data_IF_108173334283
#
_entry.id   IF_108173334283
#
_cell.length_a   1.000
_cell.length_b   1.000
_cell.length_c   1.000
_cell.angle_alpha   90.00
_cell.angle_beta   90.00
_cell.angle_gamma   90.00
#
_symmetry.space_group_name_H-M   'P 1'
#
loop_
_entity.id
_entity.type
_entity.pdbx_description
1 polymer ?
#
# COMPACT_ATOMS: atom_id res chain seq x y z
N UNK A 1 1.57 -52.32 -19.84
CA UNK A 1 0.97 -52.76 -20.93
C UNK A 1 0.22 -51.42 -21.47
N UNK A 2 0.47 -50.94 -22.51
CA UNK A 2 0.67 -51.15 -23.60
C UNK A 2 -0.27 -50.20 -24.35
N UNK A 3 -0.30 -49.30 -25.03
CA UNK A 3 0.26 -48.88 -26.56
C UNK A 3 -1.01 -48.95 -27.06
N UNK A 4 -1.00 -47.45 -28.01
CA UNK A 4 -0.42 -46.92 -29.14
C UNK A 4 -1.59 -46.64 -30.03
N UNK A 5 -1.70 -44.90 -30.92
CA UNK A 5 -1.28 -44.64 -31.80
C UNK A 5 -1.93 -44.21 -32.76
N UNK A 6 -1.96 -43.56 -33.29
CA UNK A 6 -1.77 -43.07 -35.28
C UNK A 6 -3.50 -43.47 -35.89
N UNK A 7 -3.35 -42.24 -37.07
CA UNK A 7 -2.46 -41.92 -37.73
C UNK A 7 -4.04 -41.20 -38.66
N UNK A 8 -3.63 -39.79 -39.27
CA UNK A 8 -3.79 -39.32 -40.34
C UNK A 8 -4.62 -39.49 -41.54
N UNK A 9 -4.42 -38.19 -41.96
CA UNK A 9 -4.81 -37.62 -43.67
C UNK A 9 -5.87 -37.75 -44.06
N UNK A 10 -5.95 -35.81 -44.82
CA UNK A 10 -5.61 -35.84 -45.79
C UNK A 10 -6.46 -36.22 -47.10
N UNK A 11 -6.78 -35.13 -48.02
CA UNK A 11 -7.00 -35.24 -49.20
C UNK A 11 -8.35 -34.44 -49.44
N UNK A 12 -8.11 -32.97 -50.34
CA UNK A 12 -8.08 -32.32 -51.65
C UNK A 12 -9.47 -32.42 -52.82
N UNK A 13 -9.09 -31.54 -53.50
CA UNK A 13 -9.67 -30.70 -54.59
C UNK A 13 -11.01 -31.19 -54.97
N UNK A 14 -11.73 -29.87 -55.43
CA UNK A 14 -11.35 -29.02 -56.80
C UNK A 14 -12.25 -28.79 -57.38
N UNK A 15 -11.92 -26.94 -57.89
CA UNK A 15 -12.19 -26.54 -59.00
C UNK A 15 -14.02 -26.25 -59.02
N UNK A 16 -14.16 -25.02 -59.24
CA UNK A 16 -14.62 -24.22 -60.80
C UNK A 16 -15.90 -23.14 -60.17
N UNK A 17 -15.15 -21.95 -60.80
CA UNK A 17 -15.75 -20.44 -61.78
C UNK A 17 -17.27 -20.92 -62.04
N UNK A 18 -17.80 -19.52 -62.08
CA UNK A 18 -17.56 -18.56 -62.62
C UNK A 18 -19.09 -17.41 -62.68
N UNK A 19 -18.80 -16.42 -62.76
CA UNK A 19 -19.84 -15.32 -62.90
C UNK A 19 -20.58 -14.27 -61.87
N UNK A 20 -19.66 -12.96 -61.87
CA UNK A 20 -20.32 -12.25 -61.53
C UNK A 20 -21.84 -11.57 -61.23
N UNK A 21 -22.12 -10.64 -60.49
CA UNK A 21 -22.58 -9.40 -60.87
C UNK A 21 -22.52 -8.43 -59.22
N UNK A 22 -21.83 -6.89 -59.92
CA UNK A 22 -21.75 -6.03 -58.71
C UNK A 22 -22.91 -5.36 -58.56
N UNK A 23 -23.21 -5.57 -57.25
CA UNK A 23 -24.03 -4.35 -56.25
C UNK A 23 -23.36 -3.92 -55.28
N UNK A 24 -23.25 -2.23 -55.48
CA UNK A 24 -22.73 -1.44 -54.63
C UNK A 24 -23.43 -1.35 -53.45
N UNK A 25 -22.82 -2.02 -52.40
CA UNK A 25 -23.24 -1.23 -51.15
C UNK A 25 -22.44 -0.48 -50.58
N UNK A 26 -22.45 0.76 -50.20
CA UNK A 26 -22.23 0.89 -49.15
C UNK A 26 -22.00 0.43 -47.95
N UNK A 27 -21.18 -0.26 -47.18
CA UNK A 27 -21.35 -0.25 -45.81
C UNK A 27 -20.24 0.78 -44.93
N UNK A 28 -21.39 1.44 -44.45
CA UNK A 28 -20.81 2.64 -43.40
C UNK A 28 -20.52 1.61 -42.21
N UNK A 29 -19.31 1.74 -42.16
CA UNK A 29 -18.45 1.35 -40.75
C UNK A 29 -19.02 2.36 -40.27
N UNK A 30 -20.19 1.88 -38.85
CA UNK A 30 -20.12 2.30 -37.62
C UNK A 30 -18.79 2.88 -36.95
N UNK A 31 -18.28 3.26 -37.04
CA UNK A 31 -17.24 3.24 -36.16
C UNK A 31 -18.31 4.06 -34.97
N UNK A 32 -18.42 3.18 -33.86
CA UNK A 32 -18.55 3.79 -32.86
C UNK A 32 -17.40 4.30 -31.67
N UNK A 33 -16.93 5.10 -32.46
CA UNK A 33 -16.23 5.82 -31.31
C UNK A 33 -17.13 6.41 -30.20
N UNK A 34 -17.49 5.84 -28.63
CA UNK A 34 -17.67 6.05 -27.76
C UNK A 34 -17.08 7.53 -27.06
N UNK A 35 -18.00 8.48 -27.78
CA UNK A 35 -17.91 9.65 -27.01
C UNK A 35 -17.96 9.22 -25.47
N UNK A 36 -16.69 9.48 -24.69
CA UNK A 36 -16.70 9.13 -23.11
C UNK A 36 -17.87 10.10 -22.29
N UNK A 37 -18.48 9.81 -21.91
CA UNK A 37 -19.82 10.21 -21.13
C UNK A 37 -18.40 11.52 -20.37
N UNK A 38 -18.85 12.61 -20.95
CA UNK A 38 -18.35 14.05 -20.03
C UNK A 38 -18.71 13.73 -18.34
N UNK A 39 -19.83 13.13 -17.97
CA UNK A 39 -19.73 12.96 -16.38
C UNK A 39 -18.98 11.70 -15.78
N UNK A 40 -18.32 11.24 -16.59
CA UNK A 40 -17.51 9.90 -15.98
C UNK A 40 -16.06 10.38 -16.25
N UNK A 41 -15.62 9.42 -16.13
CA UNK A 41 -13.98 8.80 -16.03
C UNK A 41 -13.53 7.59 -15.82
N UNK A 42 -12.93 6.82 -16.89
CA UNK A 42 -12.07 5.50 -16.81
C UNK A 42 -10.99 5.49 -16.23
N UNK A 43 -10.46 5.19 -15.15
CA UNK A 43 -9.03 4.69 -14.75
C UNK A 43 -8.86 3.01 -15.10
N UNK A 44 -7.14 3.03 -15.06
CA UNK A 44 -6.62 1.58 -14.07
C UNK A 44 -6.27 1.73 -12.93
N UNK A 45 -7.10 0.75 -11.84
CA UNK A 45 -6.52 0.45 -10.57
C UNK A 45 -5.44 -0.41 -10.26
N UNK A 46 -4.51 -0.58 -9.14
CA UNK A 46 -3.61 -1.56 -8.84
C UNK A 46 -3.77 -3.01 -9.18
N UNK A 47 -5.14 -3.34 -9.26
CA UNK A 47 -5.32 -4.53 -9.61
C UNK A 47 -5.23 -4.85 -11.16
N UNK A 48 -5.12 -3.94 -12.07
CA UNK A 48 -5.23 -3.96 -13.52
C UNK A 48 -6.61 -4.01 -13.64
N UNK A 49 -7.59 -3.61 -13.09
CA UNK A 49 -8.99 -3.30 -13.13
C UNK A 49 -9.52 -1.93 -13.92
N UNK A 50 -10.37 -1.62 -15.33
CA UNK A 50 -10.52 -0.54 -15.27
C UNK A 50 -11.73 -0.52 -14.21
N UNK A 51 -11.86 1.01 -13.99
CA UNK A 51 -13.01 1.47 -13.37
C UNK A 51 -13.21 2.92 -13.98
N UNK A 52 -14.55 2.94 -13.63
CA UNK A 52 -15.51 3.92 -14.72
C UNK A 52 -15.85 4.95 -13.14
N UNK A 53 -15.66 6.40 -12.89
CA UNK A 53 -15.69 6.97 -11.71
C UNK A 53 -16.43 7.93 -12.09
N UNK A 54 -17.52 8.45 -11.24
CA UNK A 54 -17.68 9.68 -11.41
C UNK A 54 -17.28 11.03 -11.81
N UNK A 55 -17.67 11.57 -12.73
CA UNK A 55 -16.08 12.99 -13.08
C UNK A 55 -16.43 14.25 -11.54
N UNK A 56 -17.07 13.86 -11.01
CA UNK A 56 -17.14 14.79 -9.67
C UNK A 56 -17.40 13.45 -8.51
N UNK A 57 -16.08 13.24 -7.81
CA UNK A 57 -16.02 12.46 -6.63
C UNK A 57 -16.33 13.52 -5.13
N UNK A 58 -17.26 13.33 -4.71
CA UNK A 58 -17.34 14.66 -3.19
C UNK A 58 -17.94 13.58 -1.83
N UNK A 59 -17.83 12.29 -1.95
CA UNK A 59 -18.58 10.91 -1.56
C UNK A 59 -17.36 9.64 -0.84
N UNK A 60 -16.21 9.77 -0.36
CA UNK A 60 -15.41 8.63 -0.40
C UNK A 60 -15.06 7.60 0.86
N UNK A 61 -15.41 6.54 0.04
CA UNK A 61 -14.87 5.57 1.61
C UNK A 61 -13.61 5.18 1.80
N UNK A 62 -13.24 4.83 2.81
CA UNK A 62 -11.95 4.26 2.54
C UNK A 62 -11.79 2.92 3.91
N UNK A 63 -11.87 2.00 3.15
CA UNK A 63 -12.10 0.54 3.52
C UNK A 63 -10.61 -0.02 4.18
N UNK A 64 -10.67 -1.18 3.54
CA UNK A 64 -9.24 -2.13 4.31
C UNK A 64 -8.05 -1.55 3.62
N UNK A 65 -8.04 -0.31 2.89
CA UNK A 65 -6.20 0.19 2.77
C UNK A 65 -6.00 1.24 4.15
N UNK A 66 -5.86 0.76 4.95
CA UNK A 66 -6.01 1.54 6.67
C UNK A 66 -4.83 2.58 6.03
N UNK A 67 -3.75 2.34 5.55
CA UNK A 67 -2.44 3.90 5.72
C UNK A 67 -3.33 5.08 4.67
N UNK A 68 -4.19 4.71 3.63
CA UNK A 68 -4.35 5.98 2.71
C UNK A 68 -4.85 6.87 3.19
N UNK A 69 -5.58 7.20 4.47
CA UNK A 69 -6.42 8.22 4.89
C UNK A 69 -5.86 9.44 5.07
N UNK A 70 -4.31 8.85 5.52
CA UNK A 70 -3.58 10.35 5.71
C UNK A 70 -2.80 10.78 4.04
N UNK A 71 -2.63 9.97 3.13
CA UNK A 71 -2.31 10.10 2.08
C UNK A 71 -2.92 11.20 1.39
N UNK A 72 -4.07 10.48 1.42
CA UNK A 72 -5.94 11.31 0.74
C UNK A 72 -6.24 12.70 0.75
N UNK A 73 -5.90 12.86 2.53
CA UNK A 73 -6.09 13.80 3.17
C UNK A 73 -4.41 15.22 2.54
N UNK A 74 -3.29 14.95 2.59
CA UNK A 74 -2.26 15.80 2.01
C UNK A 74 -2.53 15.67 0.36
N UNK A 75 -2.91 14.88 -0.52
CA UNK A 75 -3.28 15.05 -1.77
C UNK A 75 -4.40 15.83 -1.94
N UNK A 76 -5.27 15.58 -1.39
CA UNK A 76 -6.57 16.98 -1.40
C UNK A 76 -6.64 17.89 -0.48
N UNK A 77 -5.26 17.88 0.34
CA UNK A 77 -5.87 19.05 1.34
C UNK A 77 -7.40 19.67 2.08
N UNK A 78 -7.50 18.51 2.09
CA UNK A 78 -9.21 18.07 3.26
C UNK A 78 -9.35 16.80 3.32
N UNK A 79 -10.44 16.55 4.69
CA UNK A 79 -11.21 15.25 4.62
C UNK A 79 -12.38 15.49 4.34
N UNK A 80 -13.03 16.45 3.63
CA UNK A 80 -14.34 16.68 3.84
C UNK A 80 -15.24 15.75 2.99
N UNK A 81 -14.41 15.10 1.94
CA UNK A 81 -14.96 14.19 0.98
C UNK A 81 -15.12 13.05 1.23
N UNK A 82 -14.59 12.81 2.54
CA UNK A 82 -14.29 11.13 2.83
C UNK A 82 -15.67 11.29 4.10
N UNK A 83 -16.31 10.36 3.66
CA UNK A 83 -17.39 10.11 4.57
C UNK A 83 -17.74 8.72 5.44
N UNK A 84 -16.74 7.80 5.10
CA UNK A 84 -16.28 6.97 5.82
C UNK A 84 -14.97 6.45 5.86
N UNK A 85 -14.69 5.74 6.67
CA UNK A 85 -13.55 4.86 7.23
C UNK A 85 -13.23 3.91 7.89
N UNK A 86 -12.53 3.09 7.70
CA UNK A 86 -12.11 1.23 8.59
C UNK A 86 -12.27 2.28 10.20
N UNK A 87 -12.88 1.26 10.78
CA UNK A 87 -12.31 1.64 12.35
C UNK A 87 -10.82 1.69 13.09
N UNK A 88 -10.60 0.99 12.39
CA UNK A 88 -8.84 1.06 12.54
C UNK A 88 -7.71 2.52 12.52
N UNK A 89 -8.93 2.98 11.04
CA UNK A 89 -7.92 4.45 10.22
C UNK A 89 -8.69 5.13 11.41
N UNK A 90 -9.91 5.09 11.87
CA UNK A 90 -10.31 6.07 12.54
C UNK A 90 -9.77 6.33 13.82
N UNK A 91 -8.99 5.13 14.68
CA UNK A 91 -8.23 5.12 16.00
C UNK A 91 -7.07 5.40 15.72
N UNK A 92 -6.42 5.61 14.38
CA UNK A 92 -5.17 5.93 14.08
C UNK A 92 -5.26 7.30 13.84
N UNK A 93 -5.99 8.00 13.27
CA UNK A 93 -6.26 9.43 13.38
C UNK A 93 -6.75 10.19 14.51
N UNK A 94 -7.48 9.71 15.00
CA UNK A 94 -7.83 10.09 16.76
C UNK A 94 -6.84 10.00 16.99
N UNK A 95 -5.38 9.83 17.64
CA UNK A 95 -4.38 9.62 18.17
C UNK A 95 -2.67 9.93 17.40
N UNK A 96 -3.27 10.60 16.08
CA UNK A 96 -2.36 11.08 15.38
C UNK A 96 -2.14 12.61 15.44
N UNK A 97 -1.59 13.35 14.40
CA UNK A 97 -1.75 14.66 14.53
C UNK A 97 -2.62 15.04 12.86
N UNK A 98 -3.13 13.70 12.54
CA UNK A 98 -4.30 14.06 11.54
C UNK A 98 -5.15 14.92 11.82
N UNK A 99 -6.18 13.96 12.84
CA UNK A 99 -7.32 15.21 13.43
C UNK A 99 -7.20 16.67 13.52
N UNK A 100 -5.54 16.86 13.94
CA UNK A 100 -5.53 18.52 14.48
C UNK A 100 -5.14 18.75 13.00
N UNK A 101 -4.46 18.61 12.18
CA UNK A 101 -4.67 19.07 10.54
C UNK A 101 -6.26 18.91 10.07
N UNK A 102 -6.23 17.96 9.88
CA UNK A 102 -7.62 17.71 8.80
C UNK A 102 -8.59 16.95 10.01
N UNK A 103 -9.36 17.66 10.60
CA UNK A 103 -10.02 17.88 11.87
C UNK A 103 -11.37 17.16 11.21
N UNK A 104 -12.04 17.49 9.97
CA UNK A 104 -12.97 16.80 9.43
C UNK A 104 -13.13 15.25 9.27
N UNK A 105 -12.19 14.42 9.67
CA UNK A 105 -11.60 13.01 9.70
C UNK A 105 -12.59 12.81 10.57
N UNK A 106 -12.79 13.72 11.70
CA UNK A 106 -14.03 12.61 13.21
C UNK A 106 -14.89 12.61 12.38
N UNK A 107 -15.89 13.17 11.22
CA UNK A 107 -17.35 13.30 10.75
C UNK A 107 -17.20 11.91 9.91
N UNK A 108 -16.13 11.27 9.68
CA UNK A 108 -16.36 9.53 8.47
C UNK A 108 -16.91 8.65 9.48
N UNK A 109 -18.18 7.90 8.68
CA UNK A 109 -19.10 7.01 9.54
C UNK A 109 -17.77 5.90 9.81
N UNK A 110 -17.79 5.14 10.38
CA UNK A 110 -17.39 3.67 10.69
C UNK A 110 -18.47 2.24 10.62
N UNK A 111 -19.48 2.53 10.69
CA UNK A 111 -20.68 1.81 11.02
C UNK A 111 -20.70 0.75 10.03
N UNK A 112 -19.92 1.22 8.83
CA UNK A 112 -19.73 0.03 7.39
C UNK A 112 -19.41 -1.17 7.98
N UNK A 113 -18.23 -1.12 8.91
CA UNK A 113 -17.71 -1.86 9.39
C UNK A 113 -18.30 -3.01 10.42
N UNK A 114 -18.86 -4.22 10.30
CA UNK A 114 -18.52 -4.96 11.57
C UNK A 114 -18.22 -6.07 11.78
N UNK A 115 -17.39 -6.00 12.84
CA UNK A 115 -16.91 -7.55 13.45
C UNK A 115 -15.60 -7.63 12.07
N UNK A 116 -15.05 -6.62 11.75
CA UNK A 116 -13.62 -6.53 11.15
C UNK A 116 -14.28 -6.81 9.53
N UNK A 117 -15.78 -6.97 9.16
CA UNK A 117 -15.90 -7.05 7.71
C UNK A 117 -17.19 -6.27 7.08
N UNK A 118 -16.74 -5.55 5.85
CA UNK A 118 -17.69 -4.90 5.31
C UNK A 118 -19.38 -5.24 5.31
N UNK A 119 -20.02 -4.39 5.73
CA UNK A 119 -21.31 -4.56 5.91
C UNK A 119 -22.10 -3.78 4.48
N UNK A 120 -22.20 -4.48 3.57
CA UNK A 120 -22.60 -3.82 2.12
C UNK A 120 -23.96 -2.94 2.24
N UNK A 121 -24.94 -3.62 3.18
CA UNK A 121 -26.23 -3.03 3.41
C UNK A 121 -25.56 -1.47 3.57
N UNK A 122 -25.31 -1.49 4.83
CA UNK A 122 -24.81 -0.36 5.06
C UNK A 122 -23.71 0.92 4.48
N UNK A 123 -23.22 0.07 3.84
CA UNK A 123 -22.02 1.01 2.60
C UNK A 123 -23.02 2.03 1.54
N UNK A 124 -24.19 0.89 0.97
CA UNK A 124 -24.84 0.65 0.20
C UNK A 124 -25.69 2.49 0.56
N UNK A 125 -26.38 2.24 1.53
CA UNK A 125 -27.05 3.43 2.53
C UNK A 125 -26.02 4.89 2.92
N UNK A 126 -24.85 4.28 2.37
CA UNK A 126 -23.81 5.75 2.45
C UNK A 126 -23.66 6.39 1.01
N UNK A 127 -24.33 5.26 -0.08
CA UNK A 127 -24.18 6.23 -1.52
C UNK A 127 -23.32 7.03 -1.74
N UNK A 128 -22.10 6.10 -1.65
CA UNK A 128 -20.17 6.33 -1.81
C UNK A 128 -20.35 6.20 -3.58
N UNK A 129 -19.79 7.77 -3.78
CA UNK A 129 -19.10 7.92 -5.62
C UNK A 129 -18.25 6.54 -5.58
N UNK A 130 -17.10 6.65 -4.24
CA UNK A 130 -16.09 5.32 -4.82
C UNK A 130 -15.50 4.57 -3.42
N UNK A 131 -15.56 3.25 -3.53
CA UNK A 131 -15.01 3.07 -2.87
C UNK A 131 -12.79 2.60 -2.64
N UNK A 132 -12.58 2.86 -1.88
CA UNK A 132 -10.78 2.56 -1.55
C UNK A 132 -10.65 2.05 -0.99
N UNK A 133 -10.01 0.67 -1.49
CA UNK A 133 -9.82 -0.91 -0.33
C UNK A 133 -8.26 -1.36 -0.67
N UNK A 134 -7.51 -1.92 -0.45
CA UNK A 134 -6.88 -2.83 -0.31
C UNK A 134 -6.48 -3.94 -1.55
N UNK A 135 -6.07 -3.37 -2.49
CA UNK A 135 -6.15 -4.14 -3.69
C UNK A 135 -5.43 -6.11 -3.34
N UNK A 136 -5.25 -6.27 -2.30
CA UNK A 136 -4.75 -7.29 -2.04
C UNK A 136 -6.12 -8.43 -1.03
N UNK A 137 -6.88 -7.36 -0.96
CA UNK A 137 -8.18 -7.96 -0.27
C UNK A 137 -9.62 -8.11 -1.35
N UNK A 138 -8.97 -9.82 -2.38
CA UNK A 138 -9.81 -9.95 -3.43
C UNK A 138 -11.52 -10.19 -2.52
N UNK A 139 -11.67 -10.58 -1.42
CA UNK A 139 -13.20 -10.56 -0.68
C UNK A 139 -14.05 -9.53 -0.90
N UNK A 140 -13.24 -8.48 -0.24
CA UNK A 140 -13.99 -6.99 -0.73
C UNK A 140 -13.93 -6.53 -2.20
N UNK A 141 -13.19 -6.77 -2.84
CA UNK A 141 -13.37 -6.62 -4.30
C UNK A 141 -14.63 -7.37 -4.88
N UNK A 142 -14.74 -8.54 -4.94
CA UNK A 142 -16.10 -9.53 -5.14
C UNK A 142 -17.06 -8.89 -4.81
N UNK A 143 -16.97 -8.10 -3.38
CA UNK A 143 -18.31 -7.58 -2.74
C UNK A 143 -18.44 -6.40 -3.37
N UNK A 144 -17.62 -5.45 -3.49
CA UNK A 144 -17.88 -4.05 -4.15
C UNK A 144 -18.97 -4.49 -5.83
N UNK A 145 -17.79 -5.63 -6.51
CA UNK A 145 -18.31 -5.95 -7.96
C UNK A 145 -19.42 -6.11 -8.11
N UNK A 146 -19.93 -7.28 -7.15
CA UNK A 146 -21.50 -7.80 -6.90
C UNK A 146 -22.56 -6.69 -6.82
N UNK A 147 -22.02 -5.74 -5.59
CA UNK A 147 -23.08 -4.72 -5.44
C UNK A 147 -23.46 -3.71 -6.26
N UNK A 148 -22.51 -3.53 -7.28
CA UNK A 148 -22.33 -2.27 -8.31
C UNK A 148 -21.69 -0.77 -7.85
N UNK A 149 -20.96 -1.08 -6.84
CA UNK A 149 -20.17 0.08 -5.70
C UNK A 149 -18.85 -0.12 -7.28
N UNK A 150 -18.71 1.18 -7.14
CA UNK A 150 -16.82 1.86 -7.91
C UNK A 150 -16.23 1.42 -7.18
N UNK A 151 -15.15 0.68 -6.93
CA UNK A 151 -14.15 0.48 -6.16
C UNK A 151 -12.80 0.58 -6.76
N UNK A 152 -11.93 1.30 -6.50
CA UNK A 152 -10.56 1.35 -6.96
C UNK A 152 -9.33 0.40 -5.74
N UNK A 153 -8.77 -0.17 -6.05
CA UNK A 153 -7.90 -1.01 -5.26
C UNK A 153 -6.26 -0.39 -5.61
N UNK A 154 -6.22 0.05 -4.25
CA UNK A 154 -4.44 -0.07 -3.99
C UNK A 154 -3.31 -0.71 -3.22
N UNK A 155 -2.61 -1.05 -3.85
CA UNK A 155 -1.51 -1.85 -3.92
C UNK A 155 -0.35 -1.05 -2.58
N UNK A 156 0.04 -2.09 -1.39
CA UNK A 156 1.09 -2.00 -0.97
C UNK A 156 2.31 -2.79 -1.18
N UNK A 157 2.33 -3.45 -2.35
CA UNK A 157 3.70 -4.07 -3.11
C UNK A 157 3.90 -3.69 -4.12
N UNK A 158 3.57 -3.08 -5.03
CA UNK A 158 3.50 -2.85 -6.66
C UNK A 158 5.32 -2.45 -6.60
N UNK A 159 6.10 -1.75 -5.85
CA UNK A 159 6.81 -1.45 -6.05
C UNK A 159 8.03 -1.94 -5.02
N UNK A 160 7.59 -3.32 -5.29
CA UNK A 160 8.85 -4.06 -4.35
C UNK A 160 9.37 -3.74 -2.99
N UNK A 161 8.37 -3.49 -1.74
CA UNK A 161 8.66 -2.37 -0.58
C UNK A 161 9.76 -1.18 -0.46
N UNK A 162 9.71 -1.24 -1.74
CA UNK A 162 10.59 0.78 -1.61
C UNK A 162 9.33 1.37 -1.32
N UNK A 163 9.42 1.95 -0.34
CA UNK A 163 8.35 3.01 0.19
C UNK A 163 8.35 4.18 -0.74
N UNK A 164 9.58 5.01 -1.50
CA UNK A 164 9.31 5.76 -2.25
C UNK A 164 8.56 5.94 -3.39
N UNK A 165 8.57 4.22 -4.26
CA UNK A 165 8.18 4.39 -5.20
C UNK A 165 6.67 3.90 -4.91
N UNK A 166 6.17 3.07 -3.98
CA UNK A 166 4.80 3.04 -3.23
C UNK A 166 4.19 3.94 -3.11
N UNK A 167 4.40 5.28 -2.79
CA UNK A 167 3.70 6.04 -2.01
C UNK A 167 3.33 7.26 -3.45
N UNK A 168 4.55 7.00 -4.50
CA UNK A 168 4.24 7.65 -5.56
C UNK A 168 3.17 7.02 -6.56
N UNK A 169 3.53 5.35 -6.86
CA UNK A 169 2.15 4.83 -7.11
C UNK A 169 0.71 5.74 -6.74
N UNK A 170 0.94 5.09 -5.46
CA UNK A 170 -0.77 5.94 -5.16
C UNK A 170 -1.15 7.02 -5.39
N UNK A 171 0.14 8.70 -4.92
CA UNK A 171 0.14 9.74 -5.63
C UNK A 171 -0.49 9.48 -7.14
N UNK A 172 0.22 9.06 -7.96
CA UNK A 172 -0.03 8.63 -9.26
C UNK A 172 -1.73 8.33 -9.48
N UNK A 173 -2.21 7.06 -8.85
CA UNK A 173 -3.32 6.60 -9.02
C UNK A 173 -4.41 7.31 -8.30
N UNK A 174 -3.96 8.24 -7.02
CA UNK A 174 -5.25 10.15 -7.25
C UNK A 174 -4.99 11.03 -7.93
N UNK A 175 -4.00 11.21 -8.76
CA UNK A 175 -3.94 11.94 -9.84
C UNK A 175 -5.19 11.32 -10.70
N UNK A 176 -4.75 10.30 -11.06
CA UNK A 176 -5.77 9.91 -12.56
C UNK A 176 -7.06 9.75 -11.81
N UNK A 177 -7.52 9.68 -10.79
CA UNK A 177 -8.63 9.44 -10.15
C UNK A 177 -9.34 10.58 -10.00
N UNK A 178 -8.98 11.62 -9.39
CA UNK A 178 -9.10 13.58 -9.79
C UNK A 178 -8.64 13.91 -11.01
N UNK A 179 -8.03 13.90 -11.82
CA UNK A 179 -7.34 14.60 -13.02
C UNK A 179 -6.80 15.62 -12.85
N UNK A 180 -5.41 15.41 -11.90
CA UNK A 180 -4.85 16.42 -10.96
C UNK A 180 -3.54 15.89 -10.98
N UNK A 181 -3.06 15.15 -12.35
CA UNK A 181 -1.82 15.18 -13.00
C UNK A 181 -0.77 16.12 -12.09
N UNK A 182 -0.83 16.95 -11.89
CA UNK A 182 0.28 18.28 -12.27
C UNK A 182 0.54 18.13 -10.37
N UNK A 183 -1.04 18.46 -9.63
CA UNK A 183 -0.24 18.19 -8.54
C UNK A 183 0.38 16.26 -7.61
N UNK A 184 -0.37 15.85 -8.71
CA UNK A 184 0.82 14.06 -8.52
C UNK A 184 2.11 14.19 -8.77
N UNK A 185 2.63 14.90 -9.78
CA UNK A 185 3.99 14.92 -10.27
C UNK A 185 4.86 15.66 -9.40
N UNK A 186 4.48 16.83 -8.63
CA UNK A 186 5.45 17.41 -7.59
C UNK A 186 5.25 16.89 -6.16
N UNK A 187 4.55 16.01 -5.81
CA UNK A 187 4.47 15.37 -4.76
C UNK A 187 5.29 13.88 -5.12
N UNK A 188 5.34 13.52 -5.81
CA UNK A 188 6.20 12.14 -6.42
C UNK A 188 7.89 12.86 -6.49
N UNK A 189 7.88 14.48 -7.63
CA UNK A 189 9.30 14.50 -7.73
C UNK A 189 9.80 15.11 -6.62
N UNK A 190 9.09 15.46 -5.27
CA UNK A 190 9.46 15.92 -4.02
C UNK A 190 9.83 14.70 -3.50
N UNK A 191 9.39 13.48 -3.37
CA UNK A 191 9.60 12.09 -2.76
C UNK A 191 11.10 11.55 -3.28
N UNK A 192 11.18 11.59 -4.66
CA UNK A 192 12.44 11.34 -5.37
C UNK A 192 13.40 12.27 -5.04
N UNK A 193 13.38 13.18 -5.14
CA UNK A 193 14.18 14.29 -4.70
C UNK A 193 14.97 13.93 -3.25
N UNK A 194 14.32 13.92 -2.51
CA UNK A 194 14.18 14.12 -0.63
C UNK A 194 15.12 12.27 -0.56
N UNK A 195 14.75 11.50 -1.61
CA UNK A 195 15.00 9.96 -1.45
C UNK A 195 16.73 9.83 -2.34
N UNK A 196 16.94 10.71 -3.05
CA UNK A 196 18.12 10.85 -4.27
C UNK A 196 19.22 11.30 -3.20
N UNK A 197 18.56 12.52 -2.21
CA UNK A 197 19.87 13.72 -1.67
C UNK A 197 20.29 12.94 -0.55
N UNK A 198 19.42 11.94 0.53
CA UNK A 198 19.58 11.29 1.47
C UNK A 198 20.77 10.30 0.79
N UNK A 199 20.48 9.30 -0.58
CA UNK A 199 21.47 8.23 -1.06
C UNK A 199 23.00 8.96 -1.52
N UNK A 200 22.84 10.39 -1.75
CA UNK A 200 23.85 11.00 -2.26
C UNK A 200 24.94 11.18 -0.88
N UNK A 201 24.28 11.00 0.41
CA UNK A 201 25.43 11.28 1.31
C UNK A 201 25.40 9.96 1.97
N UNK A 202 24.77 9.08 1.79
CA UNK A 202 24.32 7.35 2.51
C UNK A 202 25.49 6.79 1.99
N UNK A 203 25.71 6.59 0.58
CA UNK A 203 26.34 5.79 -0.55
C UNK A 203 27.89 6.10 -0.59
N UNK A 204 28.18 7.10 0.27
CA UNK A 204 29.74 7.83 0.50
C UNK A 204 30.16 6.95 2.14
N UNK A 205 29.13 6.30 2.73
CA UNK A 205 29.06 5.46 3.94
C UNK A 205 30.09 4.76 3.52
N UNK A 206 31.31 4.43 4.45
CA UNK A 206 32.05 2.74 4.20
C UNK A 206 31.35 1.66 5.09
N UNK A 207 31.14 0.28 4.07
CA UNK A 207 30.30 -0.48 4.62
C UNK A 207 30.86 -0.82 6.54
N UNK A 208 32.42 -0.81 6.56
CA UNK A 208 32.67 -0.71 8.39
C UNK A 208 31.89 0.38 8.89
N UNK A 209 31.47 1.49 8.36
CA UNK A 209 30.94 2.66 9.50
C UNK A 209 29.77 2.66 9.41
N UNK A 210 28.87 1.60 9.04
CA UNK A 210 27.32 1.32 8.72
C UNK A 210 27.56 0.78 9.58
N UNK A 211 25.79 1.34 10.82
CA UNK A 211 25.57 0.93 12.04
C UNK A 211 24.59 -0.22 11.64
N UNK A 212 24.69 -1.89 12.34
CA UNK A 212 23.53 -2.19 12.26
C UNK A 212 22.45 -2.04 12.74
N UNK A 213 21.35 -2.50 12.41
CA UNK A 213 19.60 -1.42 13.22
C UNK A 213 19.45 -2.82 13.02
N UNK A 214 18.17 -2.77 13.78
CA UNK A 214 17.12 -3.74 14.04
C UNK A 214 15.63 -2.94 14.06
N UNK A 215 14.76 -3.15 13.44
CA UNK A 215 13.60 -2.77 13.72
C UNK A 215 12.35 -3.71 13.96
N UNK A 216 12.39 -3.65 15.32
CA UNK A 216 11.18 -4.30 16.27
C UNK A 216 9.82 -4.02 15.25
N UNK A 217 9.14 -4.54 14.54
CA UNK A 217 8.34 -4.11 13.89
C UNK A 217 7.01 -4.26 14.47
N UNK A 218 6.75 -5.40 15.21
CA UNK A 218 5.95 -5.73 16.07
C UNK A 218 6.29 -6.31 17.33
N UNK A 219 6.42 -6.01 18.73
CA UNK A 219 6.44 -6.76 19.73
C UNK A 219 5.53 -6.40 20.89
N UNK A 220 4.83 -8.06 21.33
CA UNK A 220 3.79 -7.89 22.13
C UNK A 220 3.92 -9.02 23.04
N UNK A 221 3.67 -9.01 24.22
CA UNK A 221 3.44 -10.90 24.84
C UNK A 221 4.31 -11.45 24.64
N UNK A 222 5.83 -10.96 24.88
CA UNK A 222 6.98 -11.60 24.49
C UNK A 222 7.30 -12.29 23.05
N UNK A 223 6.32 -12.01 22.19
CA UNK A 223 7.19 -12.06 20.88
C UNK A 223 7.66 -10.90 20.00
N UNK A 224 8.13 -11.53 19.01
CA UNK A 224 9.23 -10.19 18.34
C UNK A 224 9.15 -10.60 17.13
N UNK A 225 9.03 -9.67 16.09
CA UNK A 225 8.93 -9.60 14.85
C UNK A 225 9.42 -8.52 13.85
N UNK A 226 10.43 -8.63 13.21
CA UNK A 226 11.34 -7.61 12.73
C UNK A 226 11.00 -8.01 10.95
N UNK A 227 11.27 -7.24 10.19
CA UNK A 227 11.28 -6.63 8.92
C UNK A 227 12.40 -7.57 8.00
N UNK A 228 12.54 -8.24 7.60
CA UNK A 228 13.34 -8.88 6.46
C UNK A 228 13.73 -8.26 5.40
N UNK A 229 14.32 -9.48 4.25
CA UNK A 229 14.97 -8.35 2.51
C UNK A 229 13.57 -8.06 2.19
N UNK A 230 12.95 -8.60 1.69
CA UNK A 230 11.26 -8.42 1.13
C UNK A 230 10.07 -7.49 2.17
N UNK A 231 10.83 -6.50 2.92
CA UNK A 231 10.26 -5.82 3.55
C UNK A 231 10.26 -4.14 3.77
N UNK A 232 9.10 -3.32 3.93
CA UNK A 232 9.82 -1.60 4.09
C UNK A 232 10.75 -1.25 5.20
N UNK A 233 11.14 -2.43 6.24
CA UNK A 233 12.46 -2.06 7.18
C UNK A 233 13.71 -2.54 6.40
N UNK A 234 13.78 -2.99 5.85
CA UNK A 234 15.49 -2.90 4.85
C UNK A 234 15.35 -1.75 3.75
N UNK A 235 14.13 -1.18 3.13
CA UNK A 235 14.68 -0.03 2.38
C UNK A 235 14.80 1.34 3.67
N UNK A 236 14.49 1.19 4.29
CA UNK A 236 14.37 2.37 5.49
C UNK A 236 16.01 2.38 5.50
N UNK A 237 15.84 1.23 6.45
CA UNK A 237 17.52 1.23 6.92
C UNK A 237 18.69 1.44 6.22
N UNK A 238 18.27 1.05 4.42
CA UNK A 238 19.40 1.04 3.74
C UNK A 238 19.61 2.49 2.76
N UNK A 239 18.70 2.64 2.95
CA UNK A 239 18.62 4.20 2.41
C UNK A 239 19.08 5.42 3.47
N UNK A 240 18.82 5.03 4.57
CA UNK A 240 18.87 5.52 5.92
C UNK A 240 20.83 5.51 5.94
N UNK A 241 21.59 4.34 5.36
CA UNK A 241 22.71 3.94 5.19
C UNK A 241 23.14 3.13 6.83
N UNK A 242 22.26 2.44 6.82
CA UNK A 242 22.73 1.35 7.78
C UNK A 242 22.54 -0.02 7.13
N UNK A 243 22.52 -1.21 8.23
CA UNK A 243 22.95 -2.44 7.81
C UNK A 243 21.75 -3.05 8.55
N UNK A 244 20.23 -3.87 7.40
CA UNK A 244 18.95 -4.40 8.14
C UNK A 244 20.14 -5.54 8.64
N UNK A 245 19.96 -6.02 9.83
CA UNK A 245 20.43 -7.38 10.61
C UNK A 245 19.82 -8.66 10.36
N UNK A 246 18.50 -8.08 10.38
CA UNK A 246 17.18 -9.64 9.90
C UNK A 246 17.62 -8.87 8.25
N UNK A 247 17.99 -9.08 7.39
CA UNK A 247 18.47 -9.50 6.07
C UNK A 247 17.93 -10.89 5.27
N UNK A 248 18.49 -11.62 6.00
CA UNK A 248 18.56 -13.15 5.70
C UNK A 248 16.78 -13.67 6.04
N UNK A 249 16.24 -12.78 6.75
CA UNK A 249 14.86 -13.25 6.77
C UNK A 249 13.63 -12.57 5.86
N UNK A 250 12.60 -13.25 5.55
CA UNK A 250 11.31 -12.98 4.69
C UNK A 250 10.49 -12.63 5.00
N UNK A 251 9.86 -11.25 4.06
CA UNK A 251 8.55 -10.44 4.95
C UNK A 251 8.99 -10.49 6.21
N UNK A 252 7.65 -10.16 7.42
CA UNK A 252 7.75 -9.65 8.66
C UNK A 252 7.74 -11.26 9.27
N UNK A 253 9.01 -11.60 10.45
CA UNK A 253 9.40 -12.85 10.61
C UNK A 253 9.79 -12.83 12.12
N UNK A 254 8.74 -13.37 12.68
CA UNK A 254 9.15 -14.00 14.24
C UNK A 254 10.64 -14.29 14.61
N UNK A 255 11.39 -13.46 15.30
CA UNK A 255 12.06 -13.63 16.31
C UNK A 255 12.86 -13.93 17.38
N UNK A 256 13.69 -14.44 17.80
CA UNK A 256 13.72 -14.75 19.29
C UNK A 256 15.28 -13.94 19.49
N UNK A 257 15.64 -14.12 21.31
CA UNK A 257 16.19 -13.18 21.86
C UNK A 257 17.84 -13.97 21.54
N UNK A 258 17.97 -15.38 21.48
CA UNK A 258 19.36 -15.77 20.35
C UNK A 258 19.75 -15.08 19.33
N UNK A 259 18.80 -14.96 18.28
CA UNK A 259 19.11 -14.06 17.05
C UNK A 259 19.10 -12.52 17.28
N UNK A 260 18.87 -11.49 18.34
CA UNK A 260 19.29 -10.69 18.82
C UNK A 260 20.45 -10.20 18.91
N UNK A 261 20.79 -11.65 19.97
CA UNK A 261 22.08 -11.51 20.50
C UNK A 261 23.50 -11.77 19.86
N UNK A 262 22.77 -12.84 18.48
CA UNK A 262 23.90 -12.93 17.19
C UNK A 262 24.39 -11.67 16.65
N UNK A 263 22.96 -11.23 15.88
CA UNK A 263 23.44 -9.84 15.55
C UNK A 263 23.59 -8.36 15.78
N UNK A 264 23.69 -8.24 17.18
CA UNK A 264 24.14 -7.65 17.97
C UNK A 264 23.96 -6.00 17.66
N UNK A 265 22.97 -5.68 17.18
CA UNK A 265 22.30 -4.20 17.17
C UNK A 265 23.28 -3.14 17.43
N UNK A 266 23.84 -2.05 16.38
CA UNK A 266 24.22 -1.00 17.45
C UNK A 266 22.76 0.33 17.11
N UNK A 267 22.11 -0.19 16.74
CA UNK A 267 20.44 0.88 16.97
C UNK A 267 19.28 -0.04 16.98
N UNK A 268 18.80 0.20 18.08
CA UNK A 268 17.41 -0.44 17.80
C UNK A 268 16.18 0.69 17.44
N UNK A 269 15.03 0.19 16.13
CA UNK A 269 13.62 1.29 16.45
C UNK A 269 12.40 0.03 16.79
N UNK A 270 11.53 0.73 17.32
CA UNK A 270 10.78 0.12 17.96
C UNK A 270 9.51 0.86 16.93
N UNK A 271 8.64 0.50 16.54
CA UNK A 271 7.81 0.54 15.38
C UNK A 271 6.65 1.11 16.72
N UNK A 272 5.58 1.91 15.80
CA UNK A 272 4.21 2.06 16.67
C UNK A 272 3.33 1.00 16.72
N UNK A 273 3.77 -0.02 16.28
CA UNK A 273 2.36 -1.04 16.77
C UNK A 273 2.72 -2.12 18.10
N UNK A 274 4.58 -1.59 18.77
CA UNK A 274 4.67 -2.20 19.82
C UNK A 274 4.11 -1.87 21.06
N UNK A 275 3.34 -1.97 22.19
CA UNK A 275 2.96 -1.43 23.01
C UNK A 275 4.90 -1.30 24.09
N UNK A 276 5.81 -1.75 23.87
CA UNK A 276 7.09 -1.50 24.36
C UNK A 276 7.30 0.01 24.13
N UNK A 277 7.99 0.40 25.01
CA UNK A 277 9.35 2.03 24.90
C UNK A 277 10.51 1.41 24.78
N UNK A 278 11.40 2.40 24.66
CA UNK A 278 12.58 2.44 24.99
C UNK A 278 13.54 2.29 26.30
N UNK A 279 12.52 2.33 27.15
CA UNK A 279 12.46 2.93 28.69
C UNK A 279 12.58 0.96 29.23
N UNK A 280 11.15 0.19 28.57
CA UNK A 280 11.30 -1.25 28.56
C UNK A 280 12.58 -1.97 28.64
N UNK A 281 13.16 -1.83 27.54
CA UNK A 281 14.82 -2.38 26.64
C UNK A 281 15.89 -2.03 27.60
N UNK A 282 15.98 -0.84 27.99
CA UNK A 282 16.71 0.17 29.16
C UNK A 282 16.74 -0.84 30.65
N UNK A 283 15.37 -0.61 31.31
CA UNK A 283 15.04 -1.19 32.57
C UNK A 283 14.93 -2.62 32.54
N UNK A 284 15.15 -3.45 31.29
CA UNK A 284 15.27 -5.17 31.47
C UNK A 284 13.68 -5.79 31.89
N UNK A 285 12.59 -4.65 31.73
CA UNK A 285 11.61 -4.83 32.57
C UNK A 285 10.55 -6.19 31.34
N UNK A 286 10.40 -6.67 30.45
CA UNK A 286 10.16 -7.19 29.31
C UNK A 286 10.33 -8.61 29.79
N UNK A 287 9.29 -9.08 30.75
CA UNK A 287 9.46 -10.68 31.24
C UNK A 287 9.96 -11.85 30.25
N UNK A 288 10.80 -12.66 30.77
CA UNK A 288 11.54 -13.74 29.41
C UNK A 288 12.35 -13.46 28.25
N UNK A 289 12.56 -11.68 28.15
CA UNK A 289 13.78 -11.09 27.17
C UNK A 289 14.61 -10.22 28.30
N UNK A 290 15.92 -10.51 27.54
CA UNK A 290 17.23 -9.95 28.61
C UNK A 290 17.57 -9.68 27.68
N UNK A 291 17.57 -7.98 28.02
CA UNK A 291 17.83 -6.98 26.59
C UNK A 291 19.22 -5.78 27.05
N UNK A 292 19.72 -7.16 28.59
CA UNK A 292 21.06 -5.83 28.76
C UNK A 292 22.43 -6.22 28.27
N UNK A 293 22.21 -7.07 27.23
CA UNK A 293 23.59 -7.48 26.62
C UNK A 293 23.33 -6.95 25.35
N UNK A 294 22.78 -6.14 24.73
CA UNK A 294 22.61 -5.57 23.08
C UNK A 294 22.93 -4.35 23.56
N UNK A 295 23.98 -4.02 22.43
CA UNK A 295 25.03 -2.77 22.35
C UNK A 295 24.05 -1.97 22.31
N UNK A 296 23.08 -2.16 21.21
CA UNK A 296 22.25 -0.49 21.23
C UNK A 296 21.55 -0.46 22.62
N UNK A 297 21.16 -1.10 22.97
CA UNK A 297 20.65 -0.95 24.34
C UNK A 297 21.59 -0.49 25.84
N UNK A 298 23.08 -0.97 25.83
CA UNK A 298 23.82 -0.70 26.13
C UNK A 298 24.11 1.16 26.35
N UNK A 299 24.35 1.52 24.61
CA UNK A 299 25.02 2.44 23.76
C UNK A 299 23.53 3.75 24.49
N UNK A 300 22.42 3.53 24.48
CA UNK A 300 21.45 4.31 24.68
C UNK A 300 21.08 4.62 23.22
N UNK A 301 20.93 3.58 22.44
CA UNK A 301 20.38 4.12 21.15
C UNK A 301 19.38 3.13 20.38
N UNK A 302 18.30 3.23 21.77
CA UNK A 302 16.61 2.69 21.53
C UNK A 302 15.74 3.50 21.03
N UNK A 303 15.51 3.84 19.96
CA UNK A 303 14.21 4.86 19.72
C UNK A 303 12.87 3.86 19.30
N UNK A 304 12.07 4.70 19.68
CA UNK A 304 10.65 4.64 19.30
C UNK A 304 10.01 5.31 17.98
N UNK A 305 9.03 4.88 16.92
CA UNK A 305 8.94 5.77 15.98
C UNK A 305 7.00 6.23 16.61
N UNK A 306 7.20 7.60 16.43
CA UNK A 306 5.80 8.29 16.83
C UNK A 306 5.08 7.57 15.84
N UNK A 307 3.57 7.81 16.27
CA UNK A 307 2.31 7.91 15.29
C UNK A 307 2.69 8.84 14.40
N UNK A 308 3.09 9.99 14.52
CA UNK A 308 3.54 10.90 13.26
C UNK A 308 2.24 11.76 12.88
N UNK A 309 2.38 11.72 11.60
CA UNK A 309 1.13 12.45 11.09
C UNK A 309 0.24 11.06 11.02
N UNK A 310 0.13 10.25 11.00
CA UNK A 310 -0.88 9.23 11.17
C UNK A 310 -0.88 7.82 11.59
N UNK A 311 0.19 7.14 11.02
CA UNK A 311 0.69 5.63 11.11
C UNK A 311 1.72 5.26 10.38
N UNK A 312 2.55 4.84 10.80
CA UNK A 312 3.94 4.13 10.64
C UNK A 312 4.40 3.13 9.68
N UNK A 313 3.49 2.79 8.81
CA UNK A 313 3.16 1.93 8.02
C UNK A 313 3.00 2.27 6.48
N UNK A 314 4.15 2.04 5.46
CA UNK A 314 4.43 2.60 3.94
C UNK A 314 3.31 1.74 3.34
N UNK A 315 2.80 2.39 2.08
CA UNK A 315 3.25 4.21 1.93
C UNK A 315 2.36 4.76 3.21
N UNK A 316 2.54 6.07 3.77
CA UNK A 316 2.38 6.63 4.44
C UNK A 316 2.55 8.12 4.45
N UNK A 317 2.21 9.29 5.13
CA UNK A 317 2.23 10.71 5.01
C UNK A 317 3.35 10.62 5.61
N UNK A 318 4.04 10.06 6.43
CA UNK A 318 5.51 9.72 7.22
C UNK A 318 6.47 9.46 6.74
N UNK A 319 6.39 8.38 5.64
CA UNK A 319 7.14 8.19 4.51
C UNK A 319 8.47 8.82 3.70
#
# INVERSE_FOLDING_TARGET
ADTSAETSAAAENDSAADTSEETSGEETSDSTDGEADPETRTIVDHTGAEVTLPANIDRVVISSILPLPSVYCLFRGSADDIIGIHPSSMAAAENSYLINVFPEIANADTSFVENGAVNIEQLLSMEPDVVFYSAANTEERDLYDNAGIPAVGFSTTMAGYDCIETYADWIELLGDIYGDSESADKIIEFGRNTASEIKAVTDNIADEDKPKVLILFNYDNGVITAGGSDFFSKYWIETAGGINVAADLSGSAEINMEQVYEWDPDIILITNFSPYLPEDLYNNTIEGHDWSTVSAVNNGKVYKFPLGMYRWFPPCSDT
#
